data_IF_998072706856
#
_entry.id   IF_998072706856
#
_cell.length_a   1.000
_cell.length_b   1.000
_cell.length_c   1.000
_cell.angle_alpha   90.00
_cell.angle_beta   90.00
_cell.angle_gamma   90.00
#
_symmetry.space_group_name_H-M   'P 1'
#
loop_
_entity.id
_entity.type
_entity.pdbx_description
1 polymer ?
#
# COMPACT_ATOMS: atom_id res chain seq x y z
N UNK A 1 -6.00 15.54 3.21
CA UNK A 1 -7.51 15.07 2.75
C UNK A 1 -6.88 13.09 2.60
N UNK A 2 -5.84 12.71 1.96
CA UNK A 2 -5.00 11.65 2.52
C UNK A 2 -5.22 10.81 3.99
N UNK A 3 -4.99 11.66 4.66
CA UNK A 3 -4.99 10.49 5.58
C UNK A 3 -6.76 10.36 6.63
N UNK A 4 -7.33 11.15 6.03
CA UNK A 4 -8.95 10.95 6.43
C UNK A 4 -9.47 9.87 5.58
N UNK A 5 -8.94 9.72 4.48
CA UNK A 5 -9.48 8.58 3.73
C UNK A 5 -8.69 7.20 3.99
N UNK A 6 -7.63 7.06 4.05
CA UNK A 6 -6.21 6.15 5.20
C UNK A 6 -7.09 5.86 6.10
N UNK A 7 -7.66 6.59 6.87
CA UNK A 7 -8.24 6.19 8.26
C UNK A 7 -9.47 5.58 7.95
N UNK A 8 -10.57 6.12 7.12
CA UNK A 8 -11.23 5.47 6.79
C UNK A 8 -10.89 3.84 6.00
N UNK A 9 -10.43 3.80 5.34
CA UNK A 9 -10.15 2.36 4.53
C UNK A 9 -9.21 0.97 6.35
N UNK A 10 -8.21 2.00 6.96
CA UNK A 10 -7.91 0.93 8.14
C UNK A 10 -9.21 0.50 8.91
N UNK A 11 -10.68 1.32 9.13
CA UNK A 11 -11.23 1.12 9.64
C UNK A 11 -12.07 0.09 9.04
N UNK A 12 -12.79 0.32 7.77
CA UNK A 12 -13.10 -0.49 6.90
C UNK A 12 -12.46 -2.06 6.87
N UNK A 13 -10.83 -2.22 6.60
CA UNK A 13 -10.23 -3.29 7.00
C UNK A 13 -10.00 -4.48 8.13
N UNK A 14 -10.33 -3.31 9.43
CA UNK A 14 -10.55 -4.02 10.61
C UNK A 14 -12.03 -4.86 10.63
N UNK A 15 -12.83 -4.12 10.69
CA UNK A 15 -14.41 -4.89 10.17
C UNK A 15 -14.15 -6.24 9.39
N UNK A 16 -13.69 -5.88 8.08
CA UNK A 16 -13.38 -7.15 7.26
C UNK A 16 -12.51 -8.19 8.36
N UNK A 17 -11.47 -7.98 8.47
CA UNK A 17 -10.76 -8.66 9.40
C UNK A 17 -11.02 -9.68 10.47
N UNK A 18 -12.52 -8.48 10.80
CA UNK A 18 -13.35 -9.49 11.76
C UNK A 18 -14.54 -10.68 11.43
N UNK A 19 -14.86 -9.77 10.29
CA UNK A 19 -15.68 -10.73 9.46
C UNK A 19 -15.10 -11.87 9.10
N UNK A 20 -13.55 -11.85 8.83
CA UNK A 20 -13.41 -12.87 8.09
C UNK A 20 -13.07 -14.32 9.20
N UNK A 21 -12.47 -13.68 10.29
CA UNK A 21 -12.13 -14.27 11.48
C UNK A 21 -13.97 -15.45 12.04
N UNK A 22 -14.91 -14.57 11.94
CA UNK A 22 -16.11 -15.05 12.45
C UNK A 22 -16.41 -15.86 11.48
N UNK A 23 -16.05 -16.08 9.85
CA UNK A 23 -16.68 -16.84 9.13
C UNK A 23 -15.91 -18.07 8.76
N UNK A 24 -14.09 -17.82 9.28
CA UNK A 24 -13.46 -19.01 9.45
C UNK A 24 -13.87 -19.80 10.83
N UNK A 25 -14.04 -19.25 11.74
CA UNK A 25 -14.46 -19.96 12.98
C UNK A 25 -15.67 -20.64 12.85
N UNK A 26 -16.75 -20.17 11.90
CA UNK A 26 -18.14 -20.92 11.86
C UNK A 26 -17.55 -21.88 10.84
N UNK A 27 -16.87 -21.88 9.74
CA UNK A 27 -16.55 -22.69 9.09
C UNK A 27 -15.75 -23.83 9.53
N UNK A 28 -14.75 -23.55 10.42
CA UNK A 28 -13.95 -24.39 10.75
C UNK A 28 -15.34 -25.50 12.19
N UNK A 29 -16.04 -24.98 12.77
CA UNK A 29 -16.85 -25.50 13.28
C UNK A 29 -17.83 -26.14 12.99
N UNK A 30 -17.36 -25.91 11.80
CA UNK A 30 -18.86 -27.25 10.35
C UNK A 30 -18.54 -28.45 10.82
N UNK A 31 -19.59 -29.20 11.73
CA UNK A 31 -19.50 -30.60 11.83
C UNK A 31 -20.01 -31.15 10.93
N UNK A 32 -20.20 -32.71 11.00
CA UNK A 32 -20.95 -33.97 10.10
C UNK A 32 -22.33 -33.48 10.29
N UNK A 33 -22.75 -32.76 11.37
CA UNK A 33 -24.58 -32.53 11.57
C UNK A 33 -24.83 -31.54 10.79
N UNK A 34 -23.94 -30.33 10.32
CA UNK A 34 -24.27 -28.84 9.21
C UNK A 34 -24.96 -29.18 8.25
N UNK A 35 -25.66 -29.04 7.49
CA UNK A 35 -26.41 -28.41 6.26
C UNK A 35 -25.61 -28.50 5.07
N UNK A 36 -25.15 -29.10 4.34
CA UNK A 36 -24.48 -28.87 2.96
C UNK A 36 -24.28 -26.96 2.56
N UNK A 37 -25.80 -26.52 2.43
CA UNK A 37 -25.94 -25.21 2.54
C UNK A 37 -25.86 -24.26 3.51
N UNK A 38 -25.81 -24.96 4.20
CA UNK A 38 -25.26 -23.45 5.57
C UNK A 38 -23.56 -23.77 5.51
N UNK A 39 -23.11 -24.69 4.99
CA UNK A 39 -21.63 -24.60 4.71
C UNK A 39 -21.22 -24.14 3.54
N UNK A 40 -21.78 -23.83 2.52
CA UNK A 40 -21.40 -23.55 1.36
C UNK A 40 -21.68 -22.07 1.48
N UNK A 41 -23.21 -21.82 2.26
CA UNK A 41 -23.13 -19.94 2.61
C UNK A 41 -21.95 -19.39 2.98
N UNK A 42 -21.43 -19.94 4.37
CA UNK A 42 -20.13 -19.35 4.85
C UNK A 42 -19.05 -19.34 4.34
N UNK A 43 -18.87 -20.30 3.49
CA UNK A 43 -17.71 -20.82 2.49
C UNK A 43 -17.65 -19.29 1.25
N UNK A 44 -18.63 -19.17 0.86
CA UNK A 44 -19.04 -18.00 0.44
C UNK A 44 -18.81 -17.00 0.45
N UNK A 45 -19.86 -16.75 1.83
CA UNK A 45 -19.42 -15.27 2.36
C UNK A 45 -17.67 -15.25 2.82
N UNK A 46 -16.98 -16.11 3.11
CA UNK A 46 -15.69 -15.90 3.90
C UNK A 46 -14.76 -15.06 2.33
N UNK A 47 -15.35 -16.33 1.53
CA UNK A 47 -14.47 -15.62 0.16
C UNK A 47 -14.60 -14.21 -0.78
N UNK A 48 -15.93 -13.58 -0.35
CA UNK A 48 -16.51 -12.25 -0.43
C UNK A 48 -15.51 -11.57 0.45
N UNK A 49 -15.47 -11.83 1.75
CA UNK A 49 -14.81 -11.39 2.94
C UNK A 49 -13.38 -11.42 2.60
N UNK A 50 -12.96 -11.59 1.81
CA UNK A 50 -11.07 -11.94 1.86
C UNK A 50 -11.11 -11.61 0.55
N UNK A 51 -11.80 -11.28 -0.76
CA UNK A 51 -11.81 -10.72 -1.82
C UNK A 51 -11.41 -8.80 -1.52
N UNK A 52 -12.42 -8.90 -0.61
CA UNK A 52 -12.32 -7.52 0.14
C UNK A 52 -11.47 -7.20 0.77
N UNK A 53 -11.19 -7.81 1.53
CA UNK A 53 -9.60 -8.04 1.80
C UNK A 53 -8.52 -7.49 1.41
N UNK A 54 -8.35 -8.02 0.20
CA UNK A 54 -7.30 -7.79 -0.65
C UNK A 54 -7.76 -6.32 -1.64
N UNK A 55 -8.62 -6.04 -1.40
CA UNK A 55 -8.78 -5.09 -2.72
C UNK A 55 -8.39 -3.29 -1.50
N UNK A 56 -9.08 -3.86 -0.15
CA UNK A 56 -8.51 -2.97 0.59
C UNK A 56 -7.30 -2.30 1.14
N UNK A 57 -6.58 -3.92 1.42
CA UNK A 57 -5.12 -3.88 1.44
C UNK A 57 -4.28 -3.00 0.16
N UNK A 58 -4.52 -3.20 -1.04
CA UNK A 58 -4.27 -2.47 -2.28
C UNK A 58 -4.29 -1.33 -2.38
N UNK A 59 -5.74 -0.87 -2.30
CA UNK A 59 -6.07 0.75 -1.32
C UNK A 59 -5.47 1.49 -0.61
N UNK A 60 -4.77 0.66 0.38
CA UNK A 60 -4.24 1.21 1.35
C UNK A 60 -2.84 0.92 1.03
N UNK A 61 -2.15 0.12 0.32
CA UNK A 61 -0.72 0.12 -0.94
C UNK A 61 -0.34 1.47 -0.97
N UNK A 62 -1.83 1.92 -1.86
CA UNK A 62 -1.74 2.60 -2.12
C UNK A 62 -1.37 3.99 -1.79
N UNK A 63 -1.58 3.89 -1.03
CA UNK A 63 -1.73 5.62 0.12
C UNK A 63 -1.06 5.40 1.21
N UNK A 64 0.22 4.64 1.70
CA UNK A 64 1.01 4.27 2.42
C UNK A 64 2.64 4.42 2.16
N UNK A 65 3.03 5.47 3.18
CA UNK A 65 4.78 5.65 2.55
C UNK A 65 5.03 4.12 2.75
N UNK A 66 6.26 3.45 2.35
CA UNK A 66 6.74 2.26 1.63
C UNK A 66 7.28 1.89 3.15
N UNK A 67 7.75 2.46 4.12
CA UNK A 67 8.44 1.79 5.19
C UNK A 67 6.93 1.61 6.67
N UNK A 68 5.40 2.22 6.37
CA UNK A 68 4.68 1.72 7.60
C UNK A 68 3.85 0.70 6.70
N UNK A 69 3.79 0.50 5.25
CA UNK A 69 3.29 -0.87 4.77
C UNK A 69 4.34 -2.45 5.34
N UNK A 70 5.35 -2.21 5.52
CA UNK A 70 6.52 -3.06 5.59
C UNK A 70 5.08 -4.24 7.00
N UNK A 71 5.47 -2.85 8.44
CA UNK A 71 4.96 -3.65 8.92
C UNK A 71 3.70 -4.45 9.29
N UNK A 72 2.49 -3.40 8.46
CA UNK A 72 1.47 -3.90 8.39
C UNK A 72 0.99 -5.17 7.18
N UNK A 73 1.71 -5.55 6.83
CA UNK A 73 1.76 -6.38 6.19
C UNK A 73 2.14 -7.93 6.36
N UNK A 74 3.22 -7.73 7.49
CA UNK A 74 3.60 -9.35 8.29
C UNK A 74 2.22 -9.44 9.33
N UNK A 75 1.68 -8.21 9.68
CA UNK A 75 0.76 -8.71 10.73
C UNK A 75 -0.52 -9.20 9.70
N UNK A 76 -1.26 -8.52 8.58
CA UNK A 76 -2.15 -9.54 7.20
C UNK A 76 -1.73 -10.87 6.84
N UNK A 77 -0.46 -11.08 6.68
CA UNK A 77 0.17 -12.36 6.38
C UNK A 77 -0.48 -13.83 7.51
N UNK A 78 0.04 -13.55 9.06
CA UNK A 78 -0.52 -14.29 9.33
C UNK A 78 -1.99 -14.56 9.11
N UNK A 79 -3.03 -13.61 9.47
CA UNK A 79 -4.30 -13.90 9.12
C UNK A 79 -5.00 -14.37 7.87
N UNK A 80 -4.25 -14.21 7.23
CA UNK A 80 -3.98 -15.25 5.58
C UNK A 80 -3.93 -16.70 5.74
N UNK A 81 -2.47 -16.46 6.41
CA UNK A 81 -2.29 -18.61 6.58
C UNK A 81 -3.16 -19.07 7.22
N UNK A 82 -3.67 -18.23 8.37
CA UNK A 82 -4.39 -18.92 9.46
C UNK A 82 -5.75 -19.55 8.39
N UNK A 83 -6.25 -18.42 7.75
CA UNK A 83 -7.61 -18.89 6.86
C UNK A 83 -7.40 -20.05 5.84
N UNK A 84 -6.29 -19.66 5.44
CA UNK A 84 -5.84 -20.71 4.30
C UNK A 84 -5.76 -22.25 4.94
N UNK A 85 -4.94 -22.25 5.79
CA UNK A 85 -4.91 -23.47 6.57
C UNK A 85 -6.15 -24.19 7.00
N UNK A 86 -7.37 -23.22 7.78
CA UNK A 86 -8.48 -23.29 7.87
C UNK A 86 -9.42 -24.06 6.77
N UNK A 87 -9.11 -23.66 5.87
CA UNK A 87 -9.85 -24.30 4.32
C UNK A 87 -9.53 -25.16 3.75
N UNK A 88 -7.84 -24.94 3.89
CA UNK A 88 -7.05 -26.91 3.35
C UNK A 88 -7.76 -28.28 4.26
N UNK A 89 -7.99 -27.86 6.03
CA UNK A 89 -8.50 -28.81 6.75
C UNK A 89 -10.11 -28.91 6.49
N UNK A 90 -10.51 -28.08 6.21
CA UNK A 90 -12.64 -28.16 6.10
C UNK A 90 -12.74 -28.99 5.21
N UNK A 91 -11.81 -29.01 3.89
CA UNK A 91 -11.56 -29.52 2.52
C UNK A 91 -11.30 -31.16 2.47
N UNK A 92 -9.87 -31.31 3.52
CA UNK A 92 -9.73 -32.75 3.73
C UNK A 92 -10.56 -33.64 4.68
N UNK A 93 -11.69 -32.80 5.04
CA UNK A 93 -12.24 -33.47 6.18
C UNK A 93 -13.78 -33.56 5.10
N UNK A 94 -14.04 -33.07 4.43
CA UNK A 94 -14.75 -32.90 3.37
C UNK A 94 -14.48 -34.63 2.45
N UNK A 95 -13.57 -34.25 1.89
CA UNK A 95 -12.97 -35.59 1.36
C UNK A 95 -12.88 -37.03 2.11
N UNK A 96 -12.24 -36.79 3.60
CA UNK A 96 -12.62 -37.67 4.61
C UNK A 96 -14.30 -38.22 4.44
N UNK A 97 -14.74 -37.27 4.30
CA UNK A 97 -16.49 -37.71 4.56
C UNK A 97 -16.55 -38.71 3.13
N UNK A 98 -16.64 -37.45 2.05
CA UNK A 98 -16.97 -38.52 0.79
C UNK A 98 -16.47 -39.73 1.09
N UNK A 99 -15.33 -40.51 1.28
CA UNK A 99 -14.73 -41.42 1.29
C UNK A 99 -15.21 -42.45 2.19
N UNK A 100 -16.01 -42.13 3.48
CA UNK A 100 -16.18 -42.95 4.02
C UNK A 100 -18.13 -43.19 3.85
N UNK A 101 -19.20 -42.22 3.76
CA UNK A 101 -20.17 -42.44 3.04
C UNK A 101 -20.16 -43.23 1.75
N UNK A 102 -19.28 -43.75 1.05
CA UNK A 102 -19.76 -44.59 -0.11
C UNK A 102 -20.55 -44.20 -1.21
N UNK A 103 -20.76 -42.26 -1.20
CA UNK A 103 -21.61 -42.28 -2.07
C UNK A 103 -20.73 -41.37 -3.10
N UNK A 104 -20.62 -41.79 -4.47
CA UNK A 104 -20.21 -41.24 -5.14
C UNK A 104 -20.23 -39.98 -5.65
N UNK A 105 -19.45 -39.06 -5.73
CA UNK A 105 -19.24 -38.07 -5.75
C UNK A 105 -19.96 -37.73 -7.22
N UNK A 106 -21.61 -36.64 -7.50
CA UNK A 106 -21.88 -36.29 -8.38
C UNK A 106 -20.72 -35.70 -9.35
N UNK A 107 -20.92 -36.69 -10.49
CA UNK A 107 -20.27 -36.62 -11.51
C UNK A 107 -19.52 -35.30 -12.34
N UNK A 108 -20.24 -34.37 -12.03
CA UNK A 108 -20.39 -32.99 -12.75
C UNK A 108 -19.68 -31.84 -11.60
N UNK A 109 -19.87 -32.12 -10.19
CA UNK A 109 -19.31 -31.39 -9.33
C UNK A 109 -17.83 -31.60 -9.64
N UNK A 110 -17.17 -33.44 -9.44
CA UNK A 110 -16.06 -33.45 -9.65
C UNK A 110 -15.28 -32.60 -11.01
N UNK A 111 -15.89 -32.77 -11.81
CA UNK A 111 -15.28 -32.23 -13.29
C UNK A 111 -15.61 -30.31 -13.23
N UNK A 112 -16.12 -30.03 -12.68
CA UNK A 112 -15.63 -28.57 -12.39
C UNK A 112 -14.99 -28.22 -11.42
N UNK A 113 -14.63 -28.97 -9.91
CA UNK A 113 -13.58 -29.02 -9.14
C UNK A 113 -12.03 -28.67 -10.24
N UNK A 114 -12.46 -30.09 -11.00
CA UNK A 114 -11.05 -29.99 -11.07
C UNK A 114 -10.20 -28.82 -12.08
N UNK A 115 -11.80 -28.88 -13.38
CA UNK A 115 -11.34 -27.43 -14.09
C UNK A 115 -10.81 -26.22 -13.57
N UNK A 116 -11.47 -25.94 -12.40
CA UNK A 116 -11.25 -25.06 -11.18
C UNK A 116 -9.30 -25.16 -10.55
N UNK A 117 -9.52 -26.06 -10.41
CA UNK A 117 -7.86 -26.43 -10.23
C UNK A 117 -7.03 -26.09 -11.01
N UNK A 118 -7.35 -26.73 -12.33
CA UNK A 118 -5.92 -26.63 -13.54
C UNK A 118 -6.43 -25.17 -12.89
N UNK A 119 -7.68 -24.21 -13.56
CA UNK A 119 -7.11 -22.78 -13.99
C UNK A 119 -6.51 -22.14 -12.75
N UNK A 120 -6.31 -22.60 -11.17
CA UNK A 120 -5.54 -21.77 -9.96
C UNK A 120 -4.36 -22.21 -10.48
N UNK A 121 -3.64 -23.39 -10.67
CA UNK A 121 -2.88 -23.99 -11.40
C UNK A 121 -1.84 -22.98 -12.60
N UNK A 122 -2.83 -22.69 -13.43
CA UNK A 122 -2.06 -21.61 -14.52
C UNK A 122 -2.01 -20.65 -13.99
N UNK A 123 -3.42 -19.97 -13.22
CA UNK A 123 -2.87 -18.59 -12.10
C UNK A 123 -1.28 -18.43 -11.72
N UNK A 124 -1.26 -19.64 -10.77
CA UNK A 124 0.15 -19.23 -9.86
C UNK A 124 1.41 -19.85 -11.24
N UNK A 125 1.40 -20.36 -11.71
CA UNK A 125 2.49 -20.38 -12.98
C UNK A 125 2.66 -19.01 -13.54
N UNK A 126 1.09 -18.33 -13.74
CA UNK A 126 1.62 -17.02 -13.97
C UNK A 126 2.12 -15.45 -13.32
N UNK A 127 1.92 -16.28 -11.91
CA UNK A 127 2.42 -15.47 -10.65
C UNK A 127 3.71 -15.18 -10.40
N UNK A 128 3.85 -16.89 -11.13
CA UNK A 128 5.91 -16.94 -10.57
C UNK A 128 6.58 -16.42 -11.92
N UNK A 129 5.91 -16.30 -13.21
CA UNK A 129 6.46 -15.46 -13.70
C UNK A 129 6.81 -14.15 -13.62
N UNK A 130 5.74 -13.45 -13.05
CA UNK A 130 5.67 -12.10 -13.17
C UNK A 130 6.58 -11.39 -12.12
N UNK A 131 7.04 -12.53 -10.77
CA UNK A 131 8.29 -12.32 -9.69
C UNK A 131 9.77 -12.50 -10.78
N UNK A 132 9.32 -13.56 -11.19
CA UNK A 132 10.89 -13.46 -12.58
C UNK A 132 11.30 -11.98 -12.76
N UNK A 133 9.92 -12.24 -13.59
CA UNK A 133 10.60 -10.49 -14.53
C UNK A 133 10.53 -9.38 -13.77
N UNK A 134 10.06 -9.03 -12.16
CA UNK A 134 10.41 -8.24 -11.56
C UNK A 134 11.27 -8.59 -11.00
N UNK A 135 11.94 -9.66 -10.35
CA UNK A 135 13.57 -9.75 -10.02
C UNK A 135 14.53 -9.40 -11.40
N UNK A 136 14.32 -9.58 -12.65
CA UNK A 136 15.04 -8.86 -13.58
C UNK A 136 14.96 -7.61 -13.86
N UNK A 137 14.03 -6.90 -13.96
CA UNK A 137 13.88 -5.29 -13.95
C UNK A 137 14.61 -4.61 -12.58
N UNK A 138 14.72 -5.21 -11.60
CA UNK A 138 15.51 -4.63 -10.22
C UNK A 138 16.61 -4.59 -10.38
N UNK A 139 17.46 -6.12 -11.05
CA UNK A 139 18.38 -6.52 -11.11
C UNK A 139 19.34 -5.47 -12.54
N UNK A 140 18.54 -4.94 -13.80
CA UNK A 140 18.82 -4.08 -14.20
C UNK A 140 18.72 -2.40 -14.02
N UNK A 141 17.94 -2.38 -13.49
CA UNK A 141 17.67 -0.87 -12.62
C UNK A 141 19.00 -1.20 -11.16
N UNK A 142 19.36 -2.03 -10.75
CA UNK A 142 20.59 -1.92 -9.98
C UNK A 142 21.71 -1.45 -10.78
N UNK A 143 21.80 -2.45 -12.06
CA UNK A 143 22.86 -2.03 -12.86
C UNK A 143 23.04 -0.83 -13.28
N UNK A 144 22.49 -0.53 -14.10
CA UNK A 144 22.21 1.31 -14.36
C UNK A 144 22.27 2.46 -13.44
N UNK A 145 21.92 1.91 -12.20
CA UNK A 145 22.62 2.76 -10.89
C UNK A 145 23.71 2.92 -10.64
N UNK A 146 24.42 1.70 -10.81
CA UNK A 146 25.80 1.68 -10.30
C UNK A 146 26.98 2.26 -12.01
N UNK A 147 26.16 1.88 -13.01
CA UNK A 147 27.04 2.54 -14.45
C UNK A 147 26.81 3.79 -13.91
N UNK A 148 25.67 4.74 -13.46
CA UNK A 148 25.69 6.17 -13.01
C UNK A 148 26.86 6.80 -11.94
N UNK A 149 26.60 6.05 -11.01
CA UNK A 149 27.76 6.07 -9.78
C UNK A 149 28.53 6.05 -10.72
N UNK A 150 29.59 5.25 -11.13
CA UNK A 150 30.96 5.05 -11.98
C UNK A 150 30.73 5.93 -12.61
N UNK A 151 29.80 6.51 -13.63
CA UNK A 151 30.19 7.99 -14.62
C UNK A 151 30.34 9.10 -13.62
N UNK A 152 29.39 9.25 -12.82
CA UNK A 152 29.53 10.48 -12.06
C UNK A 152 31.30 11.01 -11.46
N UNK A 153 31.93 9.38 -10.81
CA UNK A 153 32.86 9.67 -10.04
C UNK A 153 34.28 9.82 -11.15
N UNK A 154 33.82 9.26 -12.50
CA UNK A 154 34.84 9.85 -13.29
C UNK A 154 34.74 10.86 -14.00
N UNK A 155 33.65 12.15 -13.64
CA UNK A 155 33.46 13.23 -13.93
C UNK A 155 33.52 14.04 -12.78
N UNK A 156 34.45 13.53 -11.59
CA UNK A 156 34.34 14.37 -10.43
C UNK A 156 36.14 14.62 -10.33
N UNK A 157 36.51 13.85 -11.16
CA UNK A 157 38.29 14.02 -11.16
C UNK A 157 38.76 15.36 -12.30
N UNK A 158 37.13 15.61 -13.26
CA UNK A 158 37.63 16.58 -13.84
C UNK A 158 37.79 18.03 -13.56
N UNK A 159 36.75 17.97 -12.32
CA UNK A 159 35.85 19.49 -12.22
C UNK A 159 37.10 20.26 -10.90
N UNK A 160 38.47 19.96 -10.76
CA UNK A 160 38.81 21.11 -9.84
C UNK A 160 39.67 22.12 -10.66
N UNK A 161 40.00 22.26 -12.06
CA UNK A 161 39.97 23.30 -13.04
C UNK A 161 38.97 24.27 -13.19
N UNK A 162 38.07 23.81 -13.61
CA UNK A 162 36.62 24.23 -14.33
C UNK A 162 35.76 24.93 -13.35
N UNK A 163 36.24 24.71 -12.28
CA UNK A 163 35.57 25.52 -10.91
C UNK A 163 36.43 26.79 -10.18
N UNK A 164 37.56 26.67 -10.52
CA UNK A 164 38.24 27.54 -10.52
C UNK A 164 38.20 29.13 -10.87
N UNK A 165 38.14 28.57 -12.32
CA UNK A 165 37.48 29.62 -13.75
C UNK A 165 35.84 30.27 -13.71
N UNK A 166 35.14 29.25 -13.25
CA UNK A 166 34.09 30.07 -13.20
C UNK A 166 33.90 30.66 -11.21
N UNK A 167 34.63 30.63 -10.53
CA UNK A 167 34.88 31.24 -9.32
C UNK A 167 35.53 32.37 -9.85
N UNK A 168 36.69 32.21 -10.71
CA UNK A 168 36.87 33.92 -11.18
C UNK A 168 36.38 34.42 -12.00
N UNK A 169 35.93 33.96 -12.89
CA UNK A 169 34.88 35.01 -13.68
C UNK A 169 33.55 35.60 -12.76
N UNK A 170 33.12 34.80 -11.90
CA UNK A 170 32.13 35.31 -10.55
C UNK A 170 32.65 36.74 -10.38
N UNK A 171 33.83 36.64 -9.35
CA UNK A 171 34.46 37.43 -9.04
C UNK A 171 35.11 38.80 -10.02
N UNK A 172 35.05 38.89 -11.25
CA UNK A 172 35.43 39.86 -11.79
C UNK A 172 34.12 40.25 -11.87
N UNK A 173 32.82 39.75 -12.60
CA UNK A 173 31.61 40.33 -12.65
C UNK A 173 31.04 41.03 -11.30
N UNK A 174 31.67 40.59 -10.42
CA UNK A 174 31.24 41.17 -9.00
C UNK A 174 31.69 42.35 -8.83
N UNK A 175 33.00 42.44 -8.80
CA UNK A 175 34.37 43.72 -9.16
C UNK A 175 33.65 44.86 -9.15
N UNK A 176 32.72 44.34 -11.22
CA UNK A 176 31.97 45.64 -12.20
C UNK A 176 31.09 45.82 -11.26
N UNK A 177 30.18 45.24 -10.63
CA UNK A 177 28.80 45.90 -10.34
C UNK A 177 29.31 46.56 -9.24
N UNK A 178 30.15 46.11 -8.33
CA UNK A 178 30.49 47.21 -7.06
C UNK A 178 31.04 48.35 -8.02
N UNK A 179 31.53 48.58 -8.75
CA UNK A 179 32.56 49.61 -9.03
C UNK A 179 31.20 50.25 -9.78
N UNK A 180 30.32 50.21 -10.81
CA UNK A 180 29.28 50.53 -11.01
C UNK A 180 28.10 51.20 -10.38
N UNK A 181 28.22 50.09 -9.30
CA UNK A 181 27.13 51.11 -7.67
C UNK A 181 28.37 52.00 -7.39
N UNK A 182 29.66 52.20 -6.75
CA UNK A 182 29.97 53.18 -6.70
C UNK A 182 29.96 54.64 -7.18
N UNK A 183 29.88 54.18 -8.64
CA UNK A 183 29.60 55.73 -9.79
C UNK A 183 28.66 56.44 -9.45
N UNK A 184 27.41 55.43 -9.17
CA UNK A 184 26.35 55.73 -9.45
C UNK A 184 25.32 56.46 -7.85
N UNK A 185 25.97 55.54 -6.81
CA UNK A 185 25.61 56.63 -5.49
C UNK A 185 25.62 57.91 -4.99
N UNK A 186 25.90 58.60 -6.44
CA UNK A 186 26.09 59.98 -6.06
C UNK A 186 25.20 60.89 -6.52
N UNK A 187 24.14 60.45 -7.14
CA UNK A 187 23.19 61.15 -7.10
C UNK A 187 21.48 60.35 -7.29
N UNK A 188 21.26 59.15 -6.25
CA UNK A 188 19.90 58.72 -5.70
C UNK A 188 19.83 59.64 -4.67
N UNK A 189 18.56 60.89 -5.13
CA UNK A 189 17.46 61.27 -4.43
C UNK A 189 16.70 60.78 -3.18
N UNK A 190 16.31 60.76 -2.16
CA UNK A 190 15.52 59.45 -1.35
C UNK A 190 13.99 59.30 -2.07
N UNK A 191 13.67 58.33 -2.55
CA UNK A 191 12.74 57.82 -2.79
C UNK A 191 11.82 57.57 -1.50
N UNK A 192 10.43 57.83 -1.56
CA UNK A 192 9.41 57.95 -0.70
C UNK A 192 9.13 56.82 -0.18
N UNK A 193 8.96 56.30 0.93
CA UNK A 193 8.44 55.44 1.41
C UNK A 193 6.90 54.73 1.22
N UNK A 194 6.58 53.97 0.70
CA UNK A 194 5.48 53.78 0.53
C UNK A 194 4.98 52.47 1.96
N UNK A 195 4.24 52.76 2.85
CA UNK A 195 3.15 52.43 3.74
C UNK A 195 2.60 50.55 3.43
N UNK A 196 3.04 49.76 4.45
CA UNK A 196 2.93 48.59 4.37
C UNK A 196 1.30 48.37 5.02
N UNK A 197 0.57 47.68 4.65
CA UNK A 197 -0.74 47.65 4.39
C UNK A 197 -0.85 46.29 5.81
N UNK A 198 -1.46 46.36 7.08
CA UNK A 198 -1.43 45.24 7.36
C UNK A 198 -2.45 44.21 7.18
N UNK A 199 -2.28 42.81 7.47
CA UNK A 199 -2.97 41.54 6.69
C UNK A 199 -3.72 41.16 8.07
N UNK A 200 -5.35 41.91 7.72
CA UNK A 200 -6.03 41.05 9.33
C UNK A 200 -6.05 39.98 9.43
N UNK A 201 -5.72 39.26 10.30
CA UNK A 201 -5.99 37.71 10.72
C UNK A 201 -7.36 37.55 10.93
N UNK A 202 -7.36 36.33 10.00
CA UNK A 202 -9.05 35.46 10.52
C UNK A 202 -9.44 34.38 11.30
N UNK A 203 -9.63 34.67 12.76
CA UNK A 203 -10.24 34.56 13.70
C UNK A 203 -11.61 32.89 13.07
N UNK A 204 -10.35 32.04 13.43
CA UNK A 204 -11.46 30.45 12.87
C UNK A 204 -12.06 30.33 14.17
N UNK A 205 -13.51 30.28 13.97
CA UNK A 205 -14.28 29.64 14.98
C UNK A 205 -14.12 28.05 15.44
N UNK A 206 -13.93 27.42 16.48
CA UNK A 206 -13.86 26.18 17.24
C UNK A 206 -15.44 25.27 16.90
N UNK A 207 -15.60 24.27 15.81
CA UNK A 207 -16.52 23.26 15.57
C UNK A 207 -16.85 22.58 16.29
N UNK A 208 -18.09 22.74 17.27
CA UNK A 208 -18.74 22.31 18.65
C UNK A 208 -19.05 20.61 18.37
N UNK A 209 -18.33 20.11 18.64
CA UNK A 209 -19.30 18.98 19.98
C UNK A 209 -18.98 17.36 19.20
N UNK A 210 -18.50 16.49 18.84
CA UNK A 210 -19.17 15.04 18.17
C UNK A 210 -19.52 14.33 19.75
N UNK A 211 -21.07 14.06 19.52
CA UNK A 211 -21.74 13.08 20.30
C UNK A 211 -21.26 11.53 20.59
N UNK A 212 -21.26 11.50 22.14
CA UNK A 212 -20.67 9.95 21.89
C UNK A 212 -21.72 9.58 22.28
N UNK A 213 -22.39 8.17 21.85
CA UNK A 213 -23.21 7.50 21.80
C UNK A 213 -22.67 6.34 22.43
N UNK A 214 -23.39 6.19 23.72
CA UNK A 214 -23.03 4.57 24.87
C UNK A 214 -23.88 3.71 24.12
N UNK A 215 -23.30 3.05 23.62
CA UNK A 215 -24.03 1.06 23.53
C UNK A 215 -24.29 0.88 24.48
N UNK A 216 -25.71 0.44 24.87
CA UNK A 216 -26.27 -0.42 25.74
C UNK A 216 -26.18 -1.47 25.57
N UNK A 217 -25.32 -2.28 26.17
CA UNK A 217 -24.94 -3.71 26.95
C UNK A 217 -26.65 -4.31 27.01
N UNK A 218 -27.30 -4.94 26.22
CA UNK A 218 -28.41 -5.62 26.53
C UNK A 218 -27.70 -7.47 27.04
N UNK A 219 -27.54 -7.62 28.26
CA UNK A 219 -27.89 -8.59 28.66
C UNK A 219 -28.84 -9.86 29.02
#
# INVERSE_FOLDING_TARGET
MADSELGRLKRTRFTARAETTRFTTLVRESTASTPHEVYEYYRDRLRETLDQLISLDNDIQALLDNSEYTTDVEVSEEYIDLAKQASLKAKQEMENRLVSTGEKPNCKRVTDWKERIEKLKAKEEMLSKLDSDQAKVEADRKTWREELATSHSGMAKIKPETDKEMLACREMMEAHLQEEEKRTSLDRKPEVAQQEVPIEDAIVKPVKGQKKWHRACWF
#
